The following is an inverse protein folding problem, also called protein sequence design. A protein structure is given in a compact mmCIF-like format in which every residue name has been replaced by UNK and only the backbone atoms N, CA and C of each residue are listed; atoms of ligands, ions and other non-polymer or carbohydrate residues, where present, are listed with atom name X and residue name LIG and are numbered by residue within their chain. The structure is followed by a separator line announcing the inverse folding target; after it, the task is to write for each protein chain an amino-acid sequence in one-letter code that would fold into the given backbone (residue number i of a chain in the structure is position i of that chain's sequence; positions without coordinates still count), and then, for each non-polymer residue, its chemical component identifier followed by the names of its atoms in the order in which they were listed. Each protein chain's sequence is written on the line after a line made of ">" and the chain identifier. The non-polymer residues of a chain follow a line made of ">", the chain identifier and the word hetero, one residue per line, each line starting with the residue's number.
data_IF_040442018938
#
_entry.id   IF_040442018938
#
_cell.length_a   1.000
_cell.length_b   1.000
_cell.length_c   1.000
_cell.angle_alpha   90.00
_cell.angle_beta   90.00
_cell.angle_gamma   90.00
#
_symmetry.space_group_name_H-M   'P 1'
#
loop_
_entity.id
_entity.type
_entity.pdbx_description
1 polymer ?
#
# COMPACT_ATOMS: atom_id res chain seq x y z
N UNK A 1 25.13 3.24 45.25
CA UNK A 1 24.30 2.94 43.94
C UNK A 1 23.09 3.44 44.21
N UNK A 2 23.19 4.62 44.73
CA UNK A 2 21.73 5.08 44.97
C UNK A 2 21.47 6.43 44.48
N UNK A 3 22.54 7.09 43.61
CA UNK A 3 22.84 8.07 43.24
C UNK A 3 22.11 7.89 41.30
N UNK A 4 21.92 6.90 40.60
CA UNK A 4 21.50 6.49 39.53
C UNK A 4 20.21 6.33 39.72
N UNK A 5 19.84 5.83 40.89
CA UNK A 5 17.77 5.86 40.65
C UNK A 5 17.27 7.10 40.59
N UNK A 6 17.67 7.73 41.42
CA UNK A 6 17.19 9.26 41.35
C UNK A 6 17.13 10.22 40.13
N UNK A 7 18.20 9.72 39.22
CA UNK A 7 18.33 10.58 37.89
C UNK A 7 17.17 9.95 36.97
N UNK A 8 16.90 8.70 37.21
CA UNK A 8 16.22 8.17 36.24
C UNK A 8 14.37 8.53 36.53
N UNK A 9 14.07 9.13 38.00
CA UNK A 9 12.83 9.38 38.32
C UNK A 9 12.48 10.87 38.07
N UNK A 10 13.88 11.64 38.10
CA UNK A 10 13.71 12.65 37.51
C UNK A 10 13.31 13.35 35.83
N UNK A 11 13.81 12.29 35.42
CA UNK A 11 13.59 12.04 33.75
C UNK A 11 11.96 11.61 33.64
N UNK A 12 12.10 10.75 34.14
CA UNK A 12 10.41 10.00 34.14
C UNK A 12 9.00 11.05 34.27
N UNK A 13 9.52 12.07 35.41
CA UNK A 13 8.80 12.76 36.44
C UNK A 13 8.50 13.86 34.75
N UNK A 14 9.48 14.43 34.07
CA UNK A 14 9.53 16.08 33.17
C UNK A 14 8.61 14.88 32.24
N UNK A 15 8.53 14.08 31.85
CA UNK A 15 7.81 13.54 30.73
C UNK A 15 6.76 13.68 30.67
N UNK A 16 5.91 13.88 32.23
CA UNK A 16 4.66 14.06 32.40
C UNK A 16 3.76 15.25 32.10
N UNK A 17 4.51 16.06 32.23
CA UNK A 17 4.43 17.67 32.29
C UNK A 17 4.08 18.67 30.34
N UNK A 18 3.77 17.70 29.76
CA UNK A 18 3.48 18.33 28.98
C UNK A 18 1.94 18.47 28.46
N UNK A 19 1.40 20.19 28.81
CA UNK A 19 0.15 19.91 28.84
C UNK A 19 -0.57 18.99 27.95
N UNK A 20 -1.33 18.21 27.86
CA UNK A 20 -2.10 17.84 27.03
C UNK A 20 -3.18 18.72 26.72
N UNK A 21 -3.02 19.59 25.98
CA UNK A 21 -4.24 20.67 24.95
C UNK A 21 -4.89 19.70 24.44
N UNK A 22 -5.91 19.07 24.95
CA UNK A 22 -6.61 18.27 24.39
C UNK A 22 -7.64 19.52 23.58
N UNK A 23 -6.99 19.88 22.36
CA UNK A 23 -7.68 20.39 21.01
C UNK A 23 -9.14 19.51 21.32
N UNK A 24 -10.38 20.29 21.29
CA UNK A 24 -10.97 19.22 21.49
C UNK A 24 -11.69 19.68 19.56
N UNK A 25 -11.14 18.57 19.13
CA UNK A 25 -10.93 18.42 17.74
C UNK A 25 -12.34 18.13 17.50
N UNK A 26 -13.62 18.53 17.14
CA UNK A 26 -15.01 18.56 16.83
C UNK A 26 -14.51 17.39 15.51
N UNK A 27 -14.90 16.40 16.29
CA UNK A 27 -15.23 15.33 15.05
C UNK A 27 -16.78 16.08 13.95
N UNK A 28 -16.34 16.80 13.24
CA UNK A 28 -17.09 17.57 12.29
C UNK A 28 -16.21 17.35 10.92
N UNK A 29 -15.92 16.33 10.55
CA UNK A 29 -16.11 15.61 9.13
C UNK A 29 -15.48 14.22 9.55
N UNK A 30 -16.33 13.42 9.33
CA UNK A 30 -15.37 11.78 8.89
C UNK A 30 -15.21 12.00 7.23
N UNK A 31 -13.78 12.33 6.91
CA UNK A 31 -12.88 12.88 6.00
C UNK A 31 -12.86 11.42 5.83
N UNK A 32 -13.81 10.93 4.44
CA UNK A 32 -13.73 9.72 4.21
C UNK A 32 -12.93 10.22 3.23
N UNK A 33 -11.81 8.74 4.00
CA UNK A 33 -10.18 8.58 3.78
C UNK A 33 -10.45 8.03 1.98
N UNK A 34 -9.94 8.90 0.75
CA UNK A 34 -10.46 8.16 -0.23
C UNK A 34 -9.42 6.45 -0.37
N UNK A 35 -10.73 6.46 -1.37
CA UNK A 35 -9.64 4.55 -1.33
C UNK A 35 -8.38 4.61 -2.45
N UNK A 36 -7.58 4.06 -1.80
CA UNK A 36 -6.27 4.42 -1.91
C UNK A 36 -5.47 2.87 -2.79
N UNK A 37 -4.89 3.14 -3.83
CA UNK A 37 -3.65 2.09 -4.11
C UNK A 37 -2.51 1.89 -4.17
N UNK A 38 -2.39 0.68 -3.55
CA UNK A 38 -0.85 0.25 -3.29
C UNK A 38 -0.45 -0.21 -4.20
N UNK A 39 0.32 -0.21 -5.04
CA UNK A 39 1.46 -0.99 -5.66
C UNK A 39 2.82 -1.44 -5.01
N UNK A 40 2.74 -2.02 -5.05
CA UNK A 40 3.96 -3.69 -4.23
C UNK A 40 5.19 -3.73 -5.48
N UNK A 41 6.40 -3.53 -5.82
CA UNK A 41 7.06 -3.77 -6.77
C UNK A 41 7.79 -5.09 -6.57
N UNK A 42 7.89 -5.70 -5.32
CA UNK A 42 8.23 -6.87 -5.10
C UNK A 42 9.71 -6.85 -4.14
N UNK A 43 10.44 -5.98 -5.01
CA UNK A 43 11.43 -5.43 -4.57
C UNK A 43 12.18 -4.34 -3.52
N UNK A 44 11.49 -4.32 -2.44
CA UNK A 44 10.39 -3.79 -1.19
C UNK A 44 10.41 -2.05 -1.64
N UNK A 45 10.10 -1.59 -2.62
CA UNK A 45 9.68 -0.62 -3.58
C UNK A 45 8.00 -0.52 -3.48
N UNK A 46 7.46 0.25 -2.49
CA UNK A 46 6.07 0.50 -2.77
C UNK A 46 5.64 1.77 -2.94
N UNK A 47 4.08 2.57 -3.50
CA UNK A 47 3.80 3.38 -3.52
C UNK A 47 2.45 3.35 -3.81
N UNK A 48 1.87 4.74 -2.56
CA UNK A 48 0.70 4.73 -2.71
C UNK A 48 0.07 5.91 -3.53
N UNK A 49 -1.20 5.58 -4.65
CA UNK A 49 -1.67 6.34 -5.22
C UNK A 49 -3.23 6.91 -4.52
N UNK A 50 -3.82 7.77 -5.03
CA UNK A 50 -5.46 8.06 -4.87
C UNK A 50 -6.18 7.55 -6.05
N UNK A 51 -6.92 6.67 -5.90
CA UNK A 51 -7.45 6.42 -6.85
C UNK A 51 -8.74 7.20 -7.73
N UNK A 52 -8.48 7.14 -8.96
CA UNK A 52 -9.25 7.68 -10.22
C UNK A 52 -10.12 6.70 -10.13
N UNK A 53 -11.50 6.81 -9.91
CA UNK A 53 -12.57 5.92 -10.17
C UNK A 53 -12.94 5.39 -11.78
N UNK A 54 -12.71 4.48 -12.07
CA UNK A 54 -13.58 3.57 -13.63
C UNK A 54 -14.09 2.56 -13.46
N UNK A 55 -14.97 2.40 -14.12
CA UNK A 55 -16.72 1.67 -14.46
C UNK A 55 -15.96 0.23 -14.39
N UNK A 56 -14.76 -0.38 -14.43
CA UNK A 56 -13.45 -1.44 -14.46
C UNK A 56 -12.17 -1.16 -14.07
N UNK A 57 -11.97 -2.36 -13.36
CA UNK A 57 -10.88 -2.16 -12.64
C UNK A 57 -9.30 -2.01 -13.78
N UNK A 58 -9.77 -2.43 -15.08
CA UNK A 58 -8.61 -1.81 -16.20
C UNK A 58 -8.59 -0.19 -16.10
N UNK A 59 -10.05 0.01 -16.34
CA UNK A 59 -10.54 1.49 -16.26
C UNK A 59 -9.54 2.30 -15.00
N UNK A 60 -10.09 1.99 -13.81
CA UNK A 60 -9.46 2.91 -12.37
C UNK A 60 -8.04 2.42 -12.67
N UNK A 61 -7.39 1.50 -12.57
CA UNK A 61 -5.77 1.75 -13.07
C UNK A 61 -5.34 2.15 -14.10
N UNK A 62 -5.92 2.52 -15.11
CA UNK A 62 -5.67 3.20 -16.49
C UNK A 62 -5.87 4.79 -16.01
N UNK A 63 -7.13 4.96 -14.97
CA UNK A 63 -6.95 6.46 -14.95
C UNK A 63 -6.02 6.72 -13.80
N UNK A 64 -5.62 5.81 -12.99
CA UNK A 64 -4.60 6.35 -11.62
C UNK A 64 -3.02 6.25 -12.17
N UNK A 65 -3.12 4.86 -12.88
CA UNK A 65 -1.61 4.81 -13.32
C UNK A 65 -0.98 5.73 -14.55
N UNK A 66 -2.20 5.89 -15.32
CA UNK A 66 -2.21 6.46 -16.88
C UNK A 66 -1.21 5.57 -17.49
N UNK A 67 0.17 6.24 -18.42
CA UNK A 67 0.75 5.24 -19.10
C UNK A 67 2.05 4.22 -18.59
N UNK A 68 1.98 4.38 -17.20
CA UNK A 68 2.54 3.43 -16.09
C UNK A 68 2.20 1.88 -16.34
N UNK A 69 0.72 1.57 -16.62
CA UNK A 69 0.20 0.08 -16.51
C UNK A 69 0.25 -0.24 -17.85
N UNK A 70 0.57 -1.44 -17.95
CA UNK A 70 0.27 -2.51 -19.47
C UNK A 70 -0.68 -3.45 -19.15
N UNK A 71 -1.85 -3.65 -19.96
CA UNK A 71 -2.54 -5.05 -19.53
C UNK A 71 -2.09 -5.76 -21.06
N UNK A 72 -3.01 -7.09 -21.15
CA UNK A 72 -2.61 -7.67 -21.90
C UNK A 72 -3.24 -9.08 -21.67
N UNK A 73 -3.56 -10.27 -22.24
CA UNK A 73 -4.20 -11.65 -22.55
C UNK A 73 -2.86 -12.66 -21.75
N UNK A 74 -3.34 -13.16 -20.96
CA UNK A 74 -2.71 -14.56 -20.45
C UNK A 74 -3.83 -15.32 -20.02
N UNK A 75 -3.54 -16.66 -20.81
CA UNK A 75 -4.69 -17.57 -20.92
C UNK A 75 -6.06 -17.15 -20.70
N UNK A 76 -6.26 -16.53 -21.66
CA UNK A 76 -7.76 -15.95 -22.34
C UNK A 76 -8.15 -15.22 -21.22
N UNK A 77 -7.81 -14.73 -20.22
CA UNK A 77 -7.66 -13.79 -18.88
C UNK A 77 -7.11 -12.52 -19.31
N UNK A 78 -8.00 -11.17 -19.03
CA UNK A 78 -7.02 -10.00 -19.23
C UNK A 78 -6.47 -9.67 -17.68
N UNK A 79 -5.48 -9.55 -18.12
CA UNK A 79 -3.95 -9.18 -16.92
C UNK A 79 -3.44 -7.64 -16.65
N UNK A 80 -3.11 -7.50 -15.69
CA UNK A 80 -1.46 -6.47 -15.71
C UNK A 80 -0.16 -7.15 -16.27
N UNK A 81 0.40 -6.74 -16.94
CA UNK A 81 1.87 -7.18 -17.90
C UNK A 81 2.71 -6.51 -17.01
N UNK A 82 2.64 -5.30 -16.67
CA UNK A 82 3.77 -4.32 -15.84
C UNK A 82 2.97 -2.93 -15.75
N UNK A 83 3.97 -2.84 -14.51
CA UNK A 83 3.64 -1.38 -13.94
C UNK A 83 5.02 -0.98 -13.71
N UNK A 84 4.99 0.74 -14.18
CA UNK A 84 6.53 1.49 -14.30
C UNK A 84 7.57 1.03 -14.98
N UNK A 85 7.14 -0.04 -15.87
CA UNK A 85 8.36 -0.56 -16.87
C UNK A 85 8.88 -2.38 -15.88
N UNK A 86 8.14 -2.29 -15.08
CA UNK A 86 8.80 -3.74 -14.44
C UNK A 86 7.55 -4.56 -15.00
N UNK A 87 7.56 -5.64 -15.75
CA UNK A 87 7.13 -6.48 -16.04
C UNK A 87 7.31 -7.86 -15.31
N UNK A 88 6.49 -8.69 -15.69
CA UNK A 88 6.80 -9.91 -15.18
C UNK A 88 7.86 -11.01 -15.53
N UNK A 89 8.89 -10.69 -14.25
CA UNK A 89 9.87 -11.19 -14.17
C UNK A 89 10.31 -12.55 -13.71
N UNK A 90 10.84 -12.99 -14.92
CA UNK A 90 11.24 -14.45 -14.24
C UNK A 90 12.43 -14.85 -12.92
N UNK A 91 11.82 -14.96 -12.38
CA UNK A 91 13.08 -15.15 -10.97
C UNK A 91 13.85 -16.33 -11.29
N UNK A 92 14.84 -16.23 -11.19
CA UNK A 92 16.33 -17.34 -11.15
C UNK A 92 16.61 -17.44 -13.13
N UNK A 93 17.73 -18.38 -13.05
CA UNK A 93 18.35 -18.92 -13.99
C UNK A 93 18.16 -20.68 -14.53
N UNK A 94 18.40 -20.69 -15.70
CA UNK A 94 18.05 -22.13 -16.06
C UNK A 94 16.77 -22.90 -15.44
N UNK A 95 16.82 -23.79 -14.90
CA UNK A 95 16.12 -24.62 -14.41
C UNK A 95 15.19 -24.11 -13.55
N UNK A 96 15.78 -23.33 -12.87
CA UNK A 96 15.25 -22.63 -11.18
C UNK A 96 14.57 -21.28 -12.00
N UNK A 97 13.99 -21.02 -13.16
CA UNK A 97 13.46 -19.58 -13.75
C UNK A 97 11.36 -19.71 -13.36
N UNK A 98 11.07 -18.96 -12.96
CA UNK A 98 10.13 -18.81 -12.15
C UNK A 98 9.09 -17.68 -12.59
N UNK A 99 8.32 -18.09 -13.48
CA UNK A 99 7.71 -16.67 -13.96
C UNK A 99 6.39 -16.13 -12.73
N UNK A 100 6.79 -14.47 -12.45
CA UNK A 100 6.58 -13.88 -11.31
C UNK A 100 5.32 -12.98 -12.37
N UNK A 101 4.22 -12.94 -11.91
CA UNK A 101 2.98 -12.29 -12.39
C UNK A 101 2.37 -11.31 -11.29
N UNK A 102 1.78 -10.13 -11.87
CA UNK A 102 1.07 -8.82 -11.01
C UNK A 102 -0.07 -9.77 -10.83
N UNK A 103 -0.55 -8.82 -9.32
CA UNK A 103 -1.63 -9.50 -9.06
C UNK A 103 -2.37 -8.73 -8.46
N UNK A 104 -3.87 -8.55 -8.00
CA UNK A 104 -4.48 -7.99 -7.77
C UNK A 104 -5.53 -8.06 -6.81
N UNK A 105 -5.50 -7.28 -5.48
CA UNK A 105 -6.53 -7.61 -4.39
C UNK A 105 -6.88 -6.52 -3.88
N UNK A 106 -8.45 -6.39 -3.09
CA UNK A 106 -9.16 -5.49 -2.54
C UNK A 106 -9.11 -5.74 -1.01
N UNK A 107 -8.98 -4.39 -0.37
CA UNK A 107 -8.98 -4.84 1.13
C UNK A 107 -10.72 -4.81 1.15
N UNK A 108 -10.71 -5.51 1.85
CA UNK A 108 -12.65 -6.06 2.37
C UNK A 108 -13.03 -5.37 4.07
N UNK A 109 -11.77 -4.35 4.51
CA UNK A 109 -11.55 -4.01 5.96
C UNK A 109 -11.33 -5.49 7.04
N UNK A 110 -11.14 -6.82 6.46
CA UNK A 110 -10.84 -7.94 7.65
C UNK A 110 -9.24 -8.66 6.35
N UNK A 111 -9.81 -8.76 5.31
CA UNK A 111 -8.35 -9.43 4.83
C UNK A 111 -8.01 -8.47 3.10
N UNK A 112 -6.92 -9.26 2.46
CA UNK A 112 -6.78 -9.08 1.00
C UNK A 112 -7.25 -9.90 0.24
N UNK A 113 -8.28 -9.83 -0.87
CA UNK A 113 -9.63 -10.66 -1.39
C UNK A 113 -8.43 -10.39 -2.85
N UNK A 114 -8.05 -11.53 -3.29
CA UNK A 114 -7.66 -11.89 -5.01
C UNK A 114 -8.76 -11.28 -5.75
N UNK A 115 -8.37 -10.66 -6.73
CA UNK A 115 -9.34 -10.18 -7.55
C UNK A 115 -8.92 -10.76 -9.25
N UNK A 116 -9.80 -11.38 -9.71
CA UNK A 116 -9.74 -11.71 -11.02
C UNK A 116 -10.21 -10.22 -12.06
N UNK A 117 -9.80 -10.16 -13.07
CA UNK A 117 -9.71 -9.25 -14.00
C UNK A 117 -10.75 -9.40 -14.94
N UNK A 118 -11.85 -10.46 -15.19
CA UNK A 118 -13.04 -10.59 -15.34
C UNK A 118 -14.52 -9.48 -15.27
#
# INVERSE_FOLDING_TARGET
>A
MAKRLISLMAVLLMLCSVPLVLDSSSADDAQTVPDALLVDFGNGHTEWKDIVSGNTIETMLTNTLGSRVAFGDRDGERTVLSVDGVSEVTVGTGVNRQACHWRLYAWNTVEWEFLTTD
#
